data_IF_263377946632
#
_entry.id   IF_263377946632
#
_cell.length_a   1.000
_cell.length_b   1.000
_cell.length_c   1.000
_cell.angle_alpha   90.00
_cell.angle_beta   90.00
_cell.angle_gamma   90.00
#
_symmetry.space_group_name_H-M   'P 1'
#
loop_
_entity.id
_entity.type
_entity.pdbx_description
1 polymer ?
#
# COMPACT_ATOMS: atom_id res chain seq x y z
N UNK A 1 16.51 -10.50 14.71
CA UNK A 1 16.47 -9.73 13.75
C UNK A 1 16.60 -7.91 14.11
N UNK A 2 17.51 -7.16 13.87
CA UNK A 2 17.40 -6.19 14.20
C UNK A 2 16.68 -4.78 13.14
N UNK A 3 15.49 -4.84 13.55
CA UNK A 3 15.08 -3.86 12.40
C UNK A 3 15.32 -2.55 12.98
N UNK A 4 15.53 -1.35 12.81
CA UNK A 4 15.46 -0.12 12.56
C UNK A 4 14.44 0.46 11.99
N UNK A 5 13.00 0.62 13.18
CA UNK A 5 12.01 1.34 12.59
C UNK A 5 12.23 3.33 12.74
N UNK A 6 11.89 3.41 11.62
CA UNK A 6 12.13 5.01 10.97
C UNK A 6 10.65 5.73 11.14
N UNK A 7 10.25 7.05 10.77
CA UNK A 7 9.52 7.42 10.46
C UNK A 7 9.60 7.41 8.43
N UNK A 8 8.67 7.36 7.86
CA UNK A 8 8.69 7.07 6.50
C UNK A 8 8.47 9.08 6.35
N UNK A 9 9.26 9.24 5.23
CA UNK A 9 9.32 10.54 4.46
C UNK A 9 8.65 10.47 2.96
N UNK A 10 8.46 11.40 2.96
CA UNK A 10 7.66 11.94 0.95
C UNK A 10 8.79 11.28 0.23
N UNK A 11 9.17 10.52 -0.82
CA UNK A 11 10.23 10.28 -1.80
C UNK A 11 10.81 8.52 -0.96
N UNK A 12 10.61 7.86 0.14
CA UNK A 12 10.97 7.16 0.49
C UNK A 12 10.30 5.76 -0.21
N UNK A 13 9.30 5.99 -0.83
CA UNK A 13 8.79 4.62 -1.59
C UNK A 13 7.96 4.11 -0.93
N UNK A 14 7.59 2.60 -0.97
CA UNK A 14 7.19 1.90 0.07
C UNK A 14 5.83 0.94 -0.89
N UNK A 15 5.22 0.27 -0.47
CA UNK A 15 3.53 -0.05 -0.88
C UNK A 15 2.83 -0.14 0.35
N UNK A 16 2.32 0.97 -0.40
CA UNK A 16 0.42 1.26 0.69
C UNK A 16 -0.44 0.00 0.06
N UNK A 17 -0.80 -0.48 1.33
CA UNK A 17 -2.04 -1.63 1.17
C UNK A 17 -3.76 -0.71 0.93
N UNK A 18 -4.03 -0.77 -0.24
CA UNK A 18 -5.59 0.01 -0.94
C UNK A 18 -6.56 -1.22 -0.05
N UNK A 19 -7.64 -0.76 0.60
CA UNK A 19 -8.79 -1.92 0.68
C UNK A 19 -9.17 -2.14 -0.18
N UNK A 20 -9.53 -3.70 -0.17
CA UNK A 20 -10.67 -4.55 -0.91
C UNK A 20 -11.99 -4.43 -0.99
N UNK A 21 -12.63 -3.81 -1.88
CA UNK A 21 -13.69 -3.90 -2.06
C UNK A 21 -14.50 -5.08 -1.31
N UNK A 22 -14.39 -6.38 -2.05
CA UNK A 22 -14.51 -7.40 -1.31
C UNK A 22 -14.43 -7.77 0.01
N UNK A 23 -13.82 -6.84 1.07
CA UNK A 23 -13.86 -7.27 2.65
C UNK A 23 -14.32 -6.06 3.02
N UNK A 24 -14.68 -4.65 2.19
CA UNK A 24 -15.77 -3.75 2.75
C UNK A 24 -16.36 -3.20 1.21
N UNK A 25 -17.86 -3.67 1.07
CA UNK A 25 -18.55 -3.82 0.13
C UNK A 25 -19.51 -2.36 0.47
N UNK A 26 -19.41 -1.85 1.53
CA UNK A 26 -20.28 -0.57 1.72
C UNK A 26 -19.17 -0.24 2.65
N UNK A 27 -18.86 1.23 1.72
CA UNK A 27 -18.23 2.31 2.34
C UNK A 27 -19.01 3.22 2.90
N UNK A 28 -20.00 3.27 3.10
CA UNK A 28 -21.17 4.88 3.92
C UNK A 28 -19.90 4.96 4.67
N UNK A 29 -19.40 4.33 5.59
CA UNK A 29 -18.80 5.74 6.63
C UNK A 29 -17.26 6.41 6.40
N UNK A 30 -16.96 5.90 4.88
CA UNK A 30 -15.95 6.46 4.64
C UNK A 30 -16.17 7.56 3.17
N UNK A 31 -16.98 8.47 3.51
CA UNK A 31 -17.38 9.08 2.20
C UNK A 31 -16.53 10.16 1.50
N UNK A 32 -15.01 9.67 1.75
CA UNK A 32 -13.80 10.81 0.75
C UNK A 32 -13.30 9.35 0.08
N UNK A 33 -13.68 7.88 0.55
CA UNK A 33 -12.77 6.58 -0.10
C UNK A 33 -13.68 6.96 -2.14
N UNK A 34 -12.47 6.37 -2.65
CA UNK A 34 -12.86 6.64 -3.86
C UNK A 34 -12.47 5.06 -4.95
N UNK A 35 -13.24 4.72 -5.60
CA UNK A 35 -13.21 3.51 -6.43
C UNK A 35 -11.75 3.51 -7.17
N UNK A 36 -11.03 2.64 -7.25
CA UNK A 36 -10.00 2.13 -7.45
C UNK A 36 -9.49 0.82 -7.87
N UNK A 37 -8.73 0.62 -9.27
CA UNK A 37 -8.18 -0.92 -9.47
C UNK A 37 -7.11 -0.94 -8.88
N UNK A 38 -6.81 -2.19 -8.45
CA UNK A 38 -5.29 -2.36 -8.34
C UNK A 38 -4.58 -2.41 -9.62
N UNK A 39 -3.31 -1.95 -9.30
CA UNK A 39 -2.38 -1.65 -10.42
C UNK A 39 -1.96 -3.41 -10.86
N UNK A 40 -1.71 -4.25 -9.96
CA UNK A 40 -0.92 -5.70 -10.16
C UNK A 40 -1.96 -6.71 -10.20
N UNK A 41 -2.99 -6.43 -9.79
CA UNK A 41 -4.19 -7.57 -10.03
C UNK A 41 -5.79 -7.39 -10.67
N UNK A 42 -5.58 -6.29 -10.83
CA UNK A 42 -6.94 -5.80 -11.29
C UNK A 42 -8.10 -5.86 -10.11
N UNK A 43 -8.18 -6.12 -9.06
CA UNK A 43 -9.22 -5.87 -8.34
C UNK A 43 -9.77 -4.89 -7.77
N UNK A 44 -10.64 -4.96 -7.69
CA UNK A 44 -11.76 -3.27 -6.98
C UNK A 44 -11.43 -3.34 -5.66
N UNK A 45 -10.51 -1.84 -5.80
CA UNK A 45 -10.24 -1.58 -4.03
C UNK A 45 -10.86 0.39 -3.94
N UNK A 46 -10.30 0.14 -2.62
CA UNK A 46 -10.96 1.86 -2.24
C UNK A 46 -9.46 2.91 -2.20
N UNK A 47 -9.38 3.81 -2.14
CA UNK A 47 -8.93 4.67 -2.26
C UNK A 47 -9.57 5.99 -1.16
N UNK A 48 -8.58 5.67 -0.18
CA UNK A 48 -8.88 6.79 1.05
C UNK A 48 -7.86 8.14 0.87
N UNK A 49 -8.38 9.07 1.29
CA UNK A 49 -7.81 10.40 1.07
C UNK A 49 -6.20 10.15 1.26
N UNK A 50 -5.90 9.75 2.93
CA UNK A 50 -4.17 9.83 3.01
C UNK A 50 -3.82 8.38 1.68
N UNK A 51 -4.27 7.69 1.43
CA UNK A 51 -3.61 6.43 0.43
C UNK A 51 -3.51 7.68 -1.03
N UNK A 52 -4.00 8.18 -1.58
CA UNK A 52 -4.02 9.44 -2.63
C UNK A 52 -3.03 10.44 -1.94
N UNK A 53 -2.91 10.65 -0.72
CA UNK A 53 -1.78 11.59 -0.31
C UNK A 53 -0.02 10.90 -0.35
N UNK A 54 -0.24 9.40 0.06
CA UNK A 54 0.57 8.98 0.33
C UNK A 54 1.69 8.59 -1.44
N UNK A 55 0.14 8.48 -2.19
CA UNK A 55 1.12 7.73 -3.40
C UNK A 55 1.59 9.03 -4.33
N UNK A 56 0.68 10.26 -4.22
CA UNK A 56 1.24 11.43 -4.83
C UNK A 56 2.87 11.96 -4.04
N UNK A 57 2.69 11.29 -2.74
CA UNK A 57 4.55 11.36 -2.19
C UNK A 57 4.83 10.33 -2.32
N UNK A 58 4.99 9.93 -3.27
CA UNK A 58 5.97 8.44 -3.77
C UNK A 58 5.86 7.11 -3.93
N UNK A 59 4.77 7.24 -2.54
CA UNK A 59 4.23 5.11 -2.41
C UNK A 59 3.65 4.85 -3.42
N UNK A 60 3.64 3.27 -3.57
CA UNK A 60 3.13 2.56 -4.28
C UNK A 60 1.85 2.10 -3.96
N UNK A 61 0.69 1.99 -4.41
CA UNK A 61 -0.76 1.66 -4.22
C UNK A 61 -1.43 0.37 -4.72
N UNK A 62 -0.82 -0.53 -4.04
CA UNK A 62 -1.37 -2.14 -4.13
C UNK A 62 -2.31 -2.43 -2.95
N UNK A 63 -3.52 -3.76 -3.45
CA UNK A 63 -4.58 -4.04 -2.95
C UNK A 63 -3.68 -4.78 -1.72
N UNK A 64 -4.02 -4.98 -0.11
CA UNK A 64 -3.63 -5.64 0.83
C UNK A 64 -2.64 -6.77 0.59
N UNK A 65 -3.84 -7.46 -0.39
CA UNK A 65 -2.93 -9.07 -0.35
C UNK A 65 -1.73 -8.58 -1.53
N UNK A 66 -2.26 -7.95 -2.49
CA UNK A 66 -0.60 -8.16 -3.56
C UNK A 66 0.34 -7.10 -2.49
N UNK A 67 0.36 -6.55 -1.47
CA UNK A 67 1.53 -6.03 -0.68
C UNK A 67 2.11 -6.97 0.30
N UNK A 68 0.88 -8.04 0.81
CA UNK A 68 1.34 -9.19 1.58
C UNK A 68 2.07 -10.34 1.10
N UNK A 69 1.89 -10.31 -0.14
CA UNK A 69 2.55 -11.27 -1.08
C UNK A 69 3.94 -10.57 -1.40
N UNK A 70 4.31 -9.02 -1.72
CA UNK A 70 5.77 -8.85 -2.23
C UNK A 70 6.37 -8.99 -0.45
N UNK A 71 5.54 -8.55 0.43
CA UNK A 71 6.62 -8.89 1.35
C UNK A 71 6.62 -10.21 1.55
N UNK A 72 6.39 -11.05 1.14
CA UNK A 72 6.95 -12.36 1.39
C UNK A 72 7.53 -13.00 0.73
N UNK A 73 7.53 -12.68 -0.59
CA UNK A 73 8.48 -12.72 -1.57
C UNK A 73 10.02 -12.20 -1.48
N UNK A 74 10.28 -11.25 -0.77
CA UNK A 74 11.51 -10.49 -1.16
C UNK A 74 12.73 -11.71 0.17
N UNK A 75 13.37 -12.06 0.10
CA UNK A 75 14.59 -12.68 0.25
C UNK A 75 15.03 -11.12 1.42
N UNK A 76 15.06 -11.99 2.90
CA UNK A 76 15.26 -10.75 3.62
C UNK A 76 16.41 -9.48 3.33
N UNK A 77 16.19 -8.59 3.20
CA UNK A 77 17.14 -7.18 2.69
C UNK A 77 18.43 -7.32 3.18
N UNK A 78 19.24 -8.06 3.61
CA UNK A 78 20.49 -7.22 3.57
C UNK A 78 21.00 -6.57 3.26
N UNK A 79 21.51 -5.40 3.73
CA UNK A 79 22.49 -4.04 3.21
C UNK A 79 23.54 -4.82 2.41
N UNK A 80 23.08 -3.43 1.40
CA UNK A 80 24.30 -3.79 0.15
C UNK A 80 25.06 -2.12 0.79
N UNK A 81 25.95 -2.84 1.43
CA UNK A 81 27.14 -2.33 1.85
C UNK A 81 27.69 -1.59 0.04
N UNK A 82 27.58 -0.45 0.22
CA UNK A 82 28.83 0.39 -0.75
C UNK A 82 30.33 0.91 -0.07
#
# INVERSE_FOLDING_TARGET
MKVKITPWKPGDGGLLCLPLRSNIPDASKHPDWKPVKCPKCGRDCWEPELARLAMAAGASGVCTECAIRAGLSQPGGGDKKQ
#
